data_IF_005023473513
#
_entry.id   IF_005023473513
#
_cell.length_a   1.000
_cell.length_b   1.000
_cell.length_c   1.000
_cell.angle_alpha   90.00
_cell.angle_beta   90.00
_cell.angle_gamma   90.00
#
_symmetry.space_group_name_H-M   'P 1'
#
loop_
_entity.id
_entity.type
_entity.pdbx_description
1 polymer ?
#
# COMPACT_ATOMS: atom_id res chain seq x y z
N UNK A 1 19.85 6.99 -25.05
CA UNK A 1 19.42 5.91 -25.10
C UNK A 1 19.44 4.86 -23.88
N UNK A 2 21.06 4.55 -23.84
CA UNK A 2 20.86 3.56 -22.80
C UNK A 2 20.69 4.03 -21.32
N UNK A 3 20.35 5.04 -20.93
CA UNK A 3 20.51 5.62 -19.56
C UNK A 3 18.65 5.54 -19.10
N UNK A 4 18.32 5.83 -20.41
CA UNK A 4 16.61 5.41 -20.30
C UNK A 4 16.32 3.94 -19.79
N UNK A 5 17.05 3.11 -20.43
CA UNK A 5 17.27 1.34 -20.56
C UNK A 5 17.66 1.37 -19.48
N UNK A 6 18.47 1.88 -18.77
CA UNK A 6 18.93 1.38 -17.15
C UNK A 6 18.17 1.92 -16.34
N UNK A 7 17.27 3.18 -16.45
CA UNK A 7 16.37 3.86 -15.51
C UNK A 7 15.25 3.01 -15.82
N UNK A 8 14.73 2.34 -16.66
CA UNK A 8 13.66 1.45 -16.45
C UNK A 8 13.94 0.41 -15.85
N UNK A 9 15.08 -0.68 -15.80
CA UNK A 9 15.90 -1.73 -15.74
C UNK A 9 15.72 -1.53 -14.30
N UNK A 10 16.24 -0.40 -13.28
CA UNK A 10 16.37 -0.26 -11.93
C UNK A 10 14.84 -0.31 -11.33
N UNK A 11 13.73 -0.18 -12.38
CA UNK A 11 12.51 0.53 -11.81
C UNK A 11 12.21 -1.15 -11.43
N UNK A 12 12.66 -2.26 -12.52
CA UNK A 12 11.30 -2.99 -12.57
C UNK A 12 12.35 -4.08 -11.81
N UNK A 13 13.78 -3.81 -11.14
CA UNK A 13 14.52 -5.02 -10.44
C UNK A 13 13.82 -4.47 -9.09
N UNK A 14 13.75 -3.23 -8.80
CA UNK A 14 13.31 -2.67 -7.43
C UNK A 14 11.91 -3.47 -7.05
N UNK A 15 11.14 -3.54 -7.98
CA UNK A 15 9.92 -3.88 -8.01
C UNK A 15 9.64 -5.73 -7.52
N UNK A 16 10.68 -6.24 -9.13
CA UNK A 16 11.38 -7.82 -7.87
C UNK A 16 11.52 -7.65 -6.64
N UNK A 17 12.19 -7.41 -6.89
CA UNK A 17 12.59 -6.89 -4.94
C UNK A 17 12.20 -7.16 -4.03
N UNK A 18 11.00 -6.32 -4.13
CA UNK A 18 9.47 -5.79 -3.07
C UNK A 18 9.03 -7.09 -3.10
N UNK A 19 8.65 -7.74 -4.28
CA UNK A 19 7.72 -8.75 -4.56
C UNK A 19 8.74 -10.26 -3.65
N UNK A 20 9.90 -10.36 -3.94
CA UNK A 20 10.58 -11.65 -3.63
C UNK A 20 11.08 -11.38 -1.98
N UNK A 21 11.12 -10.37 -1.76
CA UNK A 21 10.61 -9.88 -0.53
C UNK A 21 9.13 -10.05 0.54
N UNK A 22 8.54 -10.38 -0.55
CA UNK A 22 7.10 -10.34 0.19
C UNK A 22 6.33 -11.95 -0.13
N UNK A 23 5.29 -11.58 -0.98
CA UNK A 23 4.32 -12.38 -1.31
C UNK A 23 5.14 -13.81 -2.23
N UNK A 24 6.54 -13.25 -2.80
CA UNK A 24 6.68 -14.17 -3.87
C UNK A 24 8.32 -14.94 -2.94
N UNK A 25 8.12 -14.69 -1.97
CA UNK A 25 9.28 -15.43 -1.15
C UNK A 25 9.10 -16.95 -1.21
N UNK A 26 7.63 -17.99 -0.56
CA UNK A 26 7.19 -18.55 -0.84
C UNK A 26 5.83 -18.61 -2.23
N UNK A 27 6.20 -19.80 -3.11
CA UNK A 27 5.12 -20.16 -3.51
C UNK A 27 4.25 -21.10 -2.69
N UNK A 28 2.81 -20.75 -2.31
CA UNK A 28 1.77 -21.53 -1.30
C UNK A 28 1.05 -22.79 -1.62
N UNK A 29 1.56 -23.67 -2.90
CA UNK A 29 1.25 -24.71 -3.44
C UNK A 29 2.16 -24.98 -4.42
N UNK A 30 1.73 -26.52 -4.73
CA UNK A 30 2.72 -26.97 -5.72
C UNK A 30 1.94 -27.24 -7.00
N UNK A 31 0.43 -26.71 -6.84
CA UNK A 31 -0.23 -26.39 -7.86
C UNK A 31 -0.33 -25.53 -8.79
N UNK A 32 0.03 -25.53 -10.13
CA UNK A 32 0.42 -24.41 -11.35
C UNK A 32 -0.83 -23.09 -11.38
N UNK A 33 -1.99 -23.64 -11.27
CA UNK A 33 -3.22 -22.74 -11.06
C UNK A 33 -3.40 -21.97 -9.77
N UNK A 34 -2.99 -22.59 -8.78
CA UNK A 34 -3.53 -21.99 -7.44
C UNK A 34 -1.84 -20.73 -7.59
N UNK A 35 -0.81 -21.09 -7.87
CA UNK A 35 0.17 -20.19 -8.21
C UNK A 35 0.23 -19.03 -8.62
N UNK A 36 -0.24 -19.22 -10.21
CA UNK A 36 -0.93 -18.21 -10.92
C UNK A 36 -1.92 -17.22 -10.37
N UNK A 37 -3.04 -17.82 -9.90
CA UNK A 37 -3.90 -17.01 -9.01
C UNK A 37 -3.05 -15.87 -7.49
N UNK A 38 -1.90 -16.88 -7.12
CA UNK A 38 -1.21 -16.22 -6.18
C UNK A 38 -0.79 -15.31 -6.37
N UNK A 39 0.04 -15.05 -7.86
CA UNK A 39 1.02 -13.85 -8.23
C UNK A 39 0.07 -13.18 -8.77
N UNK A 40 -1.31 -13.40 -9.47
CA UNK A 40 -1.97 -12.55 -9.34
C UNK A 40 -2.46 -11.24 -8.46
N UNK A 41 -2.75 -12.50 -7.01
CA UNK A 41 -3.24 -11.09 -6.20
C UNK A 41 -1.73 -10.56 -5.57
N UNK A 42 -0.62 -11.29 -5.28
CA UNK A 42 0.61 -10.27 -5.59
C UNK A 42 0.62 -8.80 -5.67
N UNK A 43 0.28 -9.35 -7.37
CA UNK A 43 0.46 -8.18 -8.14
C UNK A 43 -0.65 -6.83 -8.12
N UNK A 44 -1.65 -7.62 -8.11
CA UNK A 44 -2.86 -6.66 -7.23
C UNK A 44 -2.07 -5.68 -5.25
N UNK A 45 -1.85 -6.83 -4.99
CA UNK A 45 -1.37 -6.52 -3.29
C UNK A 45 0.06 -5.32 -3.65
N UNK A 46 0.78 -5.77 -4.21
CA UNK A 46 1.49 -4.76 -4.56
C UNK A 46 0.85 -3.30 -5.36
N UNK A 47 0.30 -3.33 -6.35
CA UNK A 47 0.02 -1.75 -7.09
C UNK A 47 -0.80 -0.87 -5.75
N UNK A 48 -1.38 -1.95 -5.04
CA UNK A 48 -2.38 -1.19 -3.75
C UNK A 48 -1.41 -0.75 -2.35
N UNK A 49 -0.38 -1.43 -2.41
CA UNK A 49 0.85 -0.69 -1.66
C UNK A 49 1.37 0.38 -2.14
N UNK A 50 1.37 0.45 -3.51
CA UNK A 50 1.97 1.33 -4.07
C UNK A 50 1.22 2.92 -3.98
N UNK A 51 0.46 2.73 -4.50
CA UNK A 51 -1.19 4.10 -4.22
C UNK A 51 -1.14 4.56 -2.48
N UNK A 52 -1.29 3.59 -1.96
CA UNK A 52 -0.71 3.70 -0.47
C UNK A 52 -0.15 4.73 0.20
N UNK A 53 1.51 4.23 -0.91
CA UNK A 53 2.44 4.67 0.00
C UNK A 53 2.56 6.31 -0.50
N UNK A 54 1.88 6.40 -1.95
CA UNK A 54 1.70 7.90 -2.54
C UNK A 54 1.01 8.57 -1.72
N UNK A 55 -0.32 8.05 -1.32
CA UNK A 55 -1.45 9.27 -0.60
C UNK A 55 -1.05 9.17 0.74
N UNK A 56 0.33 8.60 1.57
CA UNK A 56 0.09 8.16 2.63
C UNK A 56 1.55 9.97 2.73
N UNK A 57 2.00 9.97 1.69
CA UNK A 57 2.50 11.29 1.50
C UNK A 57 4.37 10.79 1.95
N UNK A 58 5.28 12.14 1.83
CA UNK A 58 6.35 12.27 2.61
C UNK A 58 7.26 10.88 2.23
N UNK A 59 8.28 10.24 2.72
CA UNK A 59 8.96 9.49 2.81
C UNK A 59 8.51 8.22 2.57
N UNK A 60 7.15 7.86 2.80
CA UNK A 60 6.83 6.56 2.07
C UNK A 60 6.12 6.72 0.94
N UNK A 61 6.11 7.38 -0.08
CA UNK A 61 5.77 7.98 -1.45
C UNK A 61 6.79 7.31 -2.23
N UNK A 62 8.20 7.08 -1.53
CA UNK A 62 9.17 6.07 -2.12
C UNK A 62 9.73 5.00 -1.12
N UNK A 63 8.85 4.71 -0.56
CA UNK A 63 9.06 3.77 0.85
C UNK A 63 9.05 2.07 0.30
N UNK A 64 10.10 1.69 0.10
CA UNK A 64 9.60 -0.32 -0.12
C UNK A 64 8.63 -0.53 0.27
N UNK A 65 8.05 -1.88 -0.19
CA UNK A 65 6.63 -2.60 0.34
C UNK A 65 7.17 -2.71 1.78
N UNK A 66 8.08 -3.41 2.14
CA UNK A 66 8.58 -3.98 3.41
C UNK A 66 8.01 -2.85 4.68
N UNK A 67 8.65 -1.62 4.05
CA UNK A 67 8.60 -0.36 5.03
C UNK A 67 6.88 0.13 5.32
N UNK A 68 6.12 0.22 4.06
CA UNK A 68 4.45 0.47 4.47
C UNK A 68 4.02 -0.26 4.95
N UNK A 69 4.53 -2.28 4.34
CA UNK A 69 3.80 -2.74 5.81
C UNK A 69 4.20 -2.70 7.10
N UNK A 70 5.14 -2.64 7.29
CA UNK A 70 5.25 -2.34 9.05
C UNK A 70 5.15 -1.50 9.13
N UNK A 71 4.33 -0.05 8.54
CA UNK A 71 4.79 1.21 9.08
C UNK A 71 3.32 1.96 9.07
N UNK A 72 2.27 1.23 8.01
CA UNK A 72 1.06 1.71 7.73
C UNK A 72 -0.09 0.24 7.85
N UNK A 73 0.27 -0.97 7.03
CA UNK A 73 -0.58 -1.88 7.14
C UNK A 73 -0.38 -2.65 8.33
N UNK A 74 0.05 -3.13 8.78
CA UNK A 74 0.66 -3.93 10.17
C UNK A 74 0.35 -3.44 11.66
N UNK A 75 -0.82 -3.05 11.41
CA UNK A 75 -0.53 -1.66 12.46
C UNK A 75 -1.89 -2.44 13.49
N UNK A 76 -1.35 -2.73 15.45
CA UNK A 76 -2.70 -2.91 15.79
C UNK A 76 -3.43 -1.69 15.71
N UNK A 77 -4.71 -2.05 14.73
CA UNK A 77 -6.19 -1.56 15.07
C UNK A 77 -6.96 -2.01 15.23
N UNK A 78 -7.98 -1.11 16.12
CA UNK A 78 -9.65 -1.97 16.61
C UNK A 78 -11.04 -1.17 15.75
N UNK A 79 -11.37 -1.91 15.14
CA UNK A 79 -12.61 -1.39 14.53
C UNK A 79 -13.99 -1.60 15.20
N UNK A 80 -14.80 -0.61 15.88
CA UNK A 80 -15.39 -0.36 17.21
C UNK A 80 -17.03 -0.10 16.08
N UNK A 81 -18.28 -0.54 16.14
CA UNK A 81 -19.33 -0.20 15.82
C UNK A 81 -20.67 0.25 16.57
N UNK A 82 -19.92 1.57 17.66
CA UNK A 82 -21.18 1.94 18.61
C UNK A 82 -22.10 2.81 18.01
N UNK A 83 -23.27 2.03 18.01
CA UNK A 83 -24.62 2.90 17.20
C UNK A 83 -24.84 2.50 16.02
N UNK A 84 -23.95 1.76 15.25
CA UNK A 84 -24.15 2.09 13.80
C UNK A 84 -23.06 2.70 13.23
N UNK A 85 -22.01 3.43 14.08
CA UNK A 85 -21.47 4.49 13.48
C UNK A 85 -19.91 3.90 13.89
N UNK A 86 -19.15 3.30 12.71
CA UNK A 86 -17.59 2.88 12.44
C UNK A 86 -16.67 3.84 13.25
N UNK A 87 -16.29 3.20 13.93
CA UNK A 87 -15.03 4.20 14.95
C UNK A 87 -13.69 3.28 14.89
N UNK A 88 -12.98 3.59 14.24
CA UNK A 88 -11.27 3.19 14.17
C UNK A 88 -10.50 3.88 15.11
N UNK A 89 -10.20 2.63 16.11
CA UNK A 89 -9.25 2.97 17.37
C UNK A 89 -7.89 2.48 16.68
N UNK A 90 -6.51 3.73 16.90
CA UNK A 90 -5.10 3.78 16.36
C UNK A 90 -4.32 3.81 17.30
N UNK A 91 -2.63 3.24 17.27
CA UNK A 91 -2.28 3.63 19.02
C UNK A 91 -2.39 4.86 19.24
N UNK A 92 -2.14 5.25 20.27
CA UNK A 92 -1.64 6.39 20.84
C UNK A 92 0.03 6.94 21.02
N UNK A 93 0.35 7.64 20.54
CA UNK A 93 2.18 8.25 20.18
C UNK A 93 2.54 7.49 19.33
N UNK A 94 2.31 7.32 18.18
CA UNK A 94 2.59 6.18 17.25
C UNK A 94 3.52 7.49 16.17
N UNK A 95 4.78 6.99 15.89
CA UNK A 95 5.17 7.76 15.19
C UNK A 95 4.97 8.13 13.38
N UNK A 96 3.85 7.31 13.02
CA UNK A 96 3.23 7.44 11.18
C UNK A 96 2.03 7.58 11.52
N UNK A 97 1.19 8.21 12.65
CA UNK A 97 0.03 8.48 12.67
C UNK A 97 -0.51 10.05 11.68
N UNK A 98 0.57 10.73 11.62
CA UNK A 98 0.06 11.64 10.37
C UNK A 98 0.11 11.02 8.91
N UNK A 99 1.23 10.21 8.72
CA UNK A 99 0.99 9.88 7.32
C UNK A 99 -0.44 8.84 7.52
N UNK A 100 -0.82 7.77 8.17
CA UNK A 100 -2.05 7.03 8.30
C UNK A 100 -3.19 8.11 8.02
N UNK A 101 -3.11 8.75 9.02
CA UNK A 101 -4.53 9.94 8.78
C UNK A 101 -4.29 10.94 7.51
N UNK A 102 -3.26 11.07 6.64
CA UNK A 102 -3.03 11.70 5.75
C UNK A 102 -3.82 10.67 4.66
N UNK A 103 -3.23 9.53 4.46
CA UNK A 103 -3.81 8.28 3.83
C UNK A 103 -5.39 7.90 4.04
N UNK A 104 -6.09 8.44 5.15
CA UNK A 104 -7.37 8.08 5.78
C UNK A 104 -8.32 9.48 5.01
N UNK A 105 -7.76 10.26 5.06
CA UNK A 105 -8.37 11.90 4.52
C UNK A 105 -8.43 11.24 3.03
N UNK A 106 -7.48 11.37 2.51
CA UNK A 106 -7.37 11.37 1.23
C UNK A 106 -8.09 9.70 0.33
N UNK A 107 -8.56 9.12 1.07
CA UNK A 107 -9.09 7.54 0.59
C UNK A 107 -10.38 7.23 0.74
N UNK A 108 -11.21 7.95 2.12
CA UNK A 108 -12.45 8.15 2.92
C UNK A 108 -13.17 9.00 3.18
N UNK A 109 -12.20 10.49 3.36
CA UNK A 109 -12.26 11.83 3.50
C UNK A 109 -12.75 12.32 2.54
N UNK A 110 -12.62 11.94 1.36
CA UNK A 110 -12.76 12.44 -0.13
C UNK A 110 -14.09 13.03 -0.42
N UNK A 111 -15.14 13.77 -0.32
CA UNK A 111 -16.15 14.60 -0.90
C UNK A 111 -14.81 15.05 -2.44
N UNK A 112 -15.82 14.87 -3.28
CA UNK A 112 -14.81 15.59 -4.78
C UNK A 112 -15.22 16.96 -4.76
N UNK A 113 -14.30 17.91 -5.08
CA UNK A 113 -14.73 19.19 -5.28
C UNK A 113 -16.49 19.58 -5.93
N UNK A 114 -16.90 19.99 -5.49
CA UNK A 114 -18.16 20.97 -6.00
C UNK A 114 -18.12 21.39 -7.56
N UNK A 115 -18.29 20.67 -8.39
CA UNK A 115 -18.48 20.65 -9.90
C UNK A 115 -18.66 22.30 -9.81
N UNK A 116 -17.98 23.31 -10.19
CA UNK A 116 -17.99 24.86 -10.43
C UNK A 116 -19.08 25.18 -11.64
N UNK A 117 -20.26 25.33 -10.89
CA UNK A 117 -21.71 25.41 -11.65
C UNK A 117 -21.16 26.82 -12.53
N UNK A 118 -20.62 26.77 -13.70
CA UNK A 118 -20.57 27.81 -15.15
C UNK A 118 -21.82 28.61 -14.92
#
# INVERSE_FOLDING_TARGET
AADITHRRHAIIETVFADLIDGPLAHMPSGRFGANSAWILCAAIAHNLLRAVGVLAGGAHAVARGATLRRKIITIPARLARPQRQPILHLPAHWPWTEHWLTLWRNTIGYSPPEIATT
#
